data_IF_556342441770
#
_entry.id   IF_556342441770
#
_cell.length_a   1.000
_cell.length_b   1.000
_cell.length_c   1.000
_cell.angle_alpha   90.00
_cell.angle_beta   90.00
_cell.angle_gamma   90.00
#
_symmetry.space_group_name_H-M   'P 1'
#
loop_
_entity.id
_entity.type
_entity.pdbx_description
1 polymer ?
#
# COMPACT_ATOMS: atom_id res chain seq x y z
N UNK A 1 2.73 -24.84 23.50
CA UNK A 1 2.96 -23.37 22.99
C UNK A 1 4.27 -23.50 21.84
N UNK A 2 4.28 -23.23 20.57
CA UNK A 2 4.92 -23.49 19.50
C UNK A 2 5.53 -21.74 19.80
N UNK A 3 7.13 -21.60 20.35
CA UNK A 3 7.71 -20.56 20.45
C UNK A 3 7.69 -20.27 18.66
N UNK A 4 7.63 -19.16 18.72
CA UNK A 4 7.78 -18.01 17.37
C UNK A 4 9.17 -18.31 17.34
N UNK A 5 9.95 -19.00 16.32
CA UNK A 5 11.12 -18.54 16.11
C UNK A 5 11.28 -17.18 15.54
N UNK A 6 12.08 -16.42 16.34
CA UNK A 6 12.99 -14.96 15.86
C UNK A 6 13.53 -15.10 14.53
N UNK A 7 13.40 -14.27 13.86
CA UNK A 7 14.69 -14.32 12.45
C UNK A 7 15.70 -13.54 13.02
N UNK A 8 17.03 -13.53 11.82
CA UNK A 8 18.09 -12.54 12.37
C UNK A 8 17.65 -11.29 12.40
N UNK A 9 16.35 -11.07 11.96
CA UNK A 9 15.99 -9.01 11.67
C UNK A 9 15.14 -9.13 13.35
N UNK A 10 15.15 -10.26 14.10
CA UNK A 10 14.48 -9.90 15.46
C UNK A 10 12.82 -9.56 15.07
N UNK A 11 12.82 -9.29 13.92
CA UNK A 11 10.80 -9.74 13.16
C UNK A 11 10.41 -10.90 13.71
N UNK A 12 9.25 -11.77 13.78
CA UNK A 12 8.80 -13.02 13.53
C UNK A 12 8.68 -13.33 12.52
N UNK A 13 8.44 -14.39 11.58
CA UNK A 13 8.56 -15.36 10.66
C UNK A 13 7.36 -14.70 9.64
N UNK A 14 6.21 -14.92 10.62
CA UNK A 14 4.52 -14.19 10.08
C UNK A 14 4.57 -13.28 9.29
N UNK A 15 5.49 -11.83 10.38
CA UNK A 15 5.76 -11.04 9.83
C UNK A 15 6.42 -10.58 7.87
N UNK A 16 7.60 -11.58 8.36
CA UNK A 16 8.40 -11.41 7.04
C UNK A 16 7.07 -12.24 5.91
N UNK A 17 6.86 -13.30 6.17
CA UNK A 17 5.75 -13.19 5.11
C UNK A 17 4.98 -12.67 4.88
N UNK A 18 4.18 -11.73 5.39
CA UNK A 18 2.76 -10.78 5.17
C UNK A 18 4.10 -9.22 4.22
N UNK A 19 5.08 -9.56 4.65
CA UNK A 19 6.22 -8.53 4.07
C UNK A 19 6.07 -8.98 2.28
N UNK A 20 6.48 -10.03 2.22
CA UNK A 20 7.23 -10.91 0.45
C UNK A 20 5.49 -10.83 -0.23
N UNK A 21 4.31 -11.14 1.01
CA UNK A 21 3.04 -10.95 0.05
C UNK A 21 2.82 -9.92 -0.31
N UNK A 22 2.70 -8.80 0.40
CA UNK A 22 2.59 -7.28 0.07
C UNK A 22 3.37 -6.74 -1.32
N UNK A 23 5.18 -6.94 -0.98
CA UNK A 23 5.73 -6.65 -2.34
C UNK A 23 5.95 -7.57 -3.43
N UNK A 24 5.23 -8.57 -3.44
CA UNK A 24 5.07 -9.55 -4.49
C UNK A 24 3.67 -8.97 -5.40
N UNK A 25 2.88 -7.92 -4.77
CA UNK A 25 1.43 -7.37 -5.33
C UNK A 25 2.26 -6.34 -6.20
N UNK A 26 3.27 -5.89 -5.05
CA UNK A 26 3.48 -4.25 -5.74
C UNK A 26 4.23 -4.24 -6.66
N UNK A 27 5.25 -5.77 -6.93
CA UNK A 27 6.85 -5.78 -7.48
C UNK A 27 6.86 -5.10 -9.06
N UNK A 28 5.80 -4.35 -9.54
CA UNK A 28 5.70 -3.93 -10.92
C UNK A 28 6.07 -2.34 -10.45
N UNK A 29 6.04 -1.97 -9.32
CA UNK A 29 5.82 -0.44 -9.15
C UNK A 29 6.68 0.30 -8.04
N UNK A 30 6.90 -0.75 -7.16
CA UNK A 30 7.71 -0.51 -5.87
C UNK A 30 8.96 -1.45 -5.32
N UNK A 31 9.94 -1.21 -6.70
CA UNK A 31 11.28 -2.28 -6.60
C UNK A 31 11.94 -2.27 -5.72
N UNK A 32 11.97 -1.57 -4.45
CA UNK A 32 12.50 -1.92 -3.05
C UNK A 32 12.73 -3.63 -2.78
N UNK A 33 13.93 -4.28 -2.29
CA UNK A 33 14.04 -5.55 -1.87
C UNK A 33 13.29 -5.99 -0.38
N UNK A 34 12.99 -7.18 -0.46
CA UNK A 34 12.46 -7.78 0.67
C UNK A 34 13.18 -7.37 2.02
N UNK A 35 14.54 -7.63 1.80
CA UNK A 35 15.95 -7.18 2.99
C UNK A 35 15.42 -5.56 3.43
N UNK A 36 15.58 -4.93 2.31
CA UNK A 36 15.75 -3.35 2.61
C UNK A 36 14.41 -3.22 3.62
N UNK A 37 13.31 -3.34 3.33
CA UNK A 37 12.02 -3.63 3.70
C UNK A 37 12.31 -3.39 5.03
N UNK A 38 12.44 -5.10 5.15
CA UNK A 38 12.24 -5.54 6.60
C UNK A 38 13.70 -4.57 7.82
N UNK A 39 14.58 -4.22 6.81
CA UNK A 39 15.45 -2.88 7.45
C UNK A 39 14.91 -2.33 7.74
N UNK A 40 13.60 -1.40 6.98
CA UNK A 40 12.97 -0.21 6.93
C UNK A 40 12.67 -0.62 8.53
N UNK A 41 11.20 -1.67 8.44
CA UNK A 41 10.89 -1.90 9.51
C UNK A 41 11.18 -2.63 10.66
N UNK A 42 12.31 -2.82 11.10
CA UNK A 42 13.37 -2.59 12.42
C UNK A 42 13.53 -1.14 12.66
N UNK A 43 13.25 -0.30 12.33
CA UNK A 43 13.41 0.82 12.51
C UNK A 43 12.19 1.51 12.81
N UNK A 44 11.18 1.24 12.54
CA UNK A 44 9.87 1.85 13.06
C UNK A 44 9.64 1.94 14.33
N UNK A 45 8.53 2.56 14.58
CA UNK A 45 8.48 2.53 16.51
C UNK A 45 7.38 1.54 16.38
N UNK A 46 6.49 1.10 15.67
CA UNK A 46 5.39 0.42 15.44
C UNK A 46 5.48 0.10 14.09
N UNK A 47 6.05 -1.45 13.78
CA UNK A 47 6.15 -2.04 12.49
C UNK A 47 5.03 -2.78 12.36
N UNK A 48 4.64 -3.14 13.05
CA UNK A 48 2.87 -4.05 12.67
C UNK A 48 2.07 -3.19 12.23
N UNK A 49 1.73 -2.03 12.64
CA UNK A 49 0.56 -0.87 12.08
C UNK A 49 1.20 -0.20 10.49
N UNK A 50 2.47 -0.29 10.53
CA UNK A 50 2.94 -0.03 9.16
C UNK A 50 2.89 -0.79 8.30
N UNK A 51 3.15 -2.35 8.72
CA UNK A 51 3.13 -3.53 7.82
C UNK A 51 1.47 -3.41 7.20
N UNK A 52 0.44 -3.45 8.36
CA UNK A 52 -1.10 -3.13 8.20
C UNK A 52 -1.49 -2.38 6.69
N UNK A 53 -0.59 -1.00 6.76
CA UNK A 53 -1.09 -0.11 6.06
C UNK A 53 -0.52 -0.29 4.22
N UNK A 54 0.15 -0.97 4.60
CA UNK A 54 0.89 -1.55 3.34
C UNK A 54 0.44 -2.42 2.93
N UNK A 55 -0.19 -3.56 3.55
CA UNK A 55 -1.05 -4.53 3.10
C UNK A 55 -2.54 -3.72 2.34
N UNK A 56 -3.40 -2.89 3.07
CA UNK A 56 -4.34 -2.12 2.72
C UNK A 56 -3.94 -1.64 1.32
N UNK A 57 -2.78 -1.18 1.58
CA UNK A 57 -2.38 -0.30 0.01
C UNK A 57 -2.13 -1.30 -0.98
N UNK A 58 -1.58 -2.68 -0.80
CA UNK A 58 -1.41 -3.99 -2.04
C UNK A 58 -2.63 -4.20 -2.45
N UNK A 59 -3.61 -4.47 -1.24
CA UNK A 59 -4.48 -4.88 -1.77
C UNK A 59 -5.75 -4.43 -2.45
N UNK A 60 -5.92 -2.99 -2.27
CA UNK A 60 -6.21 -2.07 -3.09
C UNK A 60 -5.59 -2.03 -4.44
N UNK A 61 -4.37 -1.95 -4.49
CA UNK A 61 -3.62 -1.67 -5.31
C UNK A 61 -4.18 -2.76 -6.33
N UNK A 62 -4.13 -3.92 -5.87
CA UNK A 62 -4.47 -5.14 -7.15
C UNK A 62 -5.70 -5.16 -7.47
N UNK A 63 -6.87 -5.17 -6.35
CA UNK A 63 -8.17 -4.60 -6.03
C UNK A 63 -8.61 -3.62 -7.86
N UNK A 64 -7.83 -3.00 -7.78
CA UNK A 64 -7.94 -1.78 -8.83
C UNK A 64 -7.20 -2.09 -10.06
N UNK A 65 -6.33 -2.67 -10.36
CA UNK A 65 -5.70 -3.49 -11.23
C UNK A 65 -6.05 -4.68 -12.03
N UNK A 66 -7.05 -5.55 -11.48
CA UNK A 66 -7.76 -6.52 -11.56
C UNK A 66 -9.04 -6.01 -12.47
N UNK A 67 -9.55 -4.98 -12.17
CA UNK A 67 -10.81 -4.19 -12.53
C UNK A 67 -10.07 -3.77 -13.88
N UNK A 68 -9.42 -3.08 -13.87
CA UNK A 68 -8.30 -2.18 -15.23
C UNK A 68 -7.41 -3.17 -15.77
N UNK A 69 -7.71 -3.88 -16.14
CA UNK A 69 -6.30 -4.81 -16.99
C UNK A 69 -5.89 -3.91 -17.65
N UNK A 70 -5.99 -2.82 -18.69
CA UNK A 70 -5.58 -1.86 -19.36
C UNK A 70 -4.77 -1.15 -19.09
N UNK A 71 -4.64 -0.59 -17.54
CA UNK A 71 -3.51 0.10 -17.44
C UNK A 71 -1.88 -0.22 -17.79
N UNK A 72 -1.71 0.92 -17.87
CA UNK A 72 -0.21 1.26 -18.15
C UNK A 72 0.76 0.94 -16.99
N UNK A 73 2.24 0.69 -17.11
CA UNK A 73 3.06 0.63 -16.14
C UNK A 73 3.11 2.01 -15.65
N UNK A 74 2.58 3.42 -15.80
CA UNK A 74 2.98 4.52 -15.18
C UNK A 74 1.78 5.26 -14.73
N UNK A 75 0.00 4.43 -15.54
CA UNK A 75 -0.83 4.77 -14.30
C UNK A 75 -1.21 3.87 -13.34
N UNK A 76 -0.14 3.02 -13.48
CA UNK A 76 0.25 1.64 -12.04
C UNK A 76 1.06 2.22 -11.04
N UNK A 77 2.00 3.14 -11.24
CA UNK A 77 2.89 3.92 -10.39
C UNK A 77 1.69 4.97 -9.76
N UNK A 78 0.98 5.77 -10.46
CA UNK A 78 -0.14 6.49 -10.15
C UNK A 78 -1.21 5.82 -8.77
N UNK A 79 -1.71 4.72 -9.48
CA UNK A 79 -2.18 4.21 -8.57
C UNK A 79 -1.68 4.22 -6.99
N UNK A 80 -0.22 3.17 -7.03
CA UNK A 80 0.74 3.68 -5.46
C UNK A 80 0.65 4.61 -5.13
N UNK A 81 0.81 5.86 -5.64
CA UNK A 81 1.26 7.19 -5.18
C UNK A 81 -0.23 7.62 -4.72
N UNK A 82 -1.09 7.70 -5.04
CA UNK A 82 -2.87 8.08 -4.84
C UNK A 82 -3.30 7.12 -3.35
N UNK A 83 -2.83 6.14 -3.16
CA UNK A 83 -2.99 5.10 -2.02
C UNK A 83 -1.53 5.60 -1.08
N UNK A 84 -0.70 5.84 -1.53
CA UNK A 84 0.70 6.22 -0.91
C UNK A 84 -0.20 7.85 -0.03
N UNK A 85 -0.71 8.66 -0.86
CA UNK A 85 -1.16 10.11 -0.01
C UNK A 85 -2.06 9.75 0.76
N UNK A 86 -3.05 8.17 0.63
CA UNK A 86 -4.56 7.86 1.39
C UNK A 86 -3.77 8.18 3.04
N UNK A 87 -2.86 6.98 2.85
CA UNK A 87 -2.03 6.21 4.18
C UNK A 87 -1.77 7.69 5.00
N UNK A 88 -1.10 8.44 4.71
CA UNK A 88 -0.91 9.80 5.43
C UNK A 88 -1.89 11.12 5.20
N UNK A 89 -3.51 10.65 5.54
CA UNK A 89 -4.62 12.08 5.15
C UNK A 89 -4.31 12.93 4.19
N UNK A 90 -3.79 12.81 2.80
CA UNK A 90 -3.67 13.92 2.10
C UNK A 90 -5.06 14.57 2.08
N UNK A 91 -4.99 15.93 1.60
CA UNK A 91 -6.23 16.60 1.12
C UNK A 91 -6.12 17.13 -0.04
N UNK A 92 -5.31 16.55 -0.67
CA UNK A 92 -5.44 16.71 -2.26
C UNK A 92 -4.61 15.89 -3.16
N UNK A 93 -4.73 15.23 -4.51
CA UNK A 93 -3.91 13.94 -4.93
C UNK A 93 -3.08 14.57 -6.03
N UNK A 94 -2.10 14.58 -6.26
CA UNK A 94 -1.03 14.70 -7.19
C UNK A 94 -0.78 13.72 -8.02
N UNK A 95 -1.76 13.11 -9.03
CA UNK A 95 -1.19 12.38 -10.39
C UNK A 95 -0.91 12.66 -11.52
N UNK A 96 -0.36 11.71 -12.17
CA UNK A 96 0.03 12.53 -13.54
C UNK A 96 -1.00 12.31 -14.77
N UNK A 97 -1.91 11.29 -14.57
CA UNK A 97 -2.60 9.76 -15.49
C UNK A 97 -3.92 9.74 -15.06
N UNK A 98 -4.22 9.60 -13.80
CA UNK A 98 -5.10 9.61 -13.26
C UNK A 98 -6.21 10.79 -12.87
N UNK A 99 -7.28 10.38 -13.12
CA UNK A 99 -8.32 11.18 -13.07
C UNK A 99 -9.17 11.17 -11.44
N UNK A 100 -9.96 12.37 -11.27
CA UNK A 100 -10.58 12.38 -10.13
C UNK A 100 -11.44 11.21 -9.80
N UNK A 101 -11.66 10.40 -11.13
CA UNK A 101 -13.22 9.13 -10.69
C UNK A 101 -11.85 8.03 -10.04
N UNK A 102 -10.91 8.01 -10.49
CA UNK A 102 -10.03 6.67 -10.50
C UNK A 102 -9.50 6.99 -8.61
N UNK A 103 -9.29 8.11 -8.27
CA UNK A 103 -9.11 8.57 -7.11
C UNK A 103 -10.02 8.38 -6.36
N UNK A 104 -11.66 8.69 -6.15
CA UNK A 104 -12.49 8.29 -5.67
C UNK A 104 -12.85 6.79 -5.55
N UNK A 105 -12.39 5.70 -6.74
CA UNK A 105 -12.66 4.63 -6.62
C UNK A 105 -11.29 3.72 -5.37
N UNK A 106 -10.00 4.52 -6.06
CA UNK A 106 -9.40 4.01 -5.45
C UNK A 106 -9.38 3.95 -3.69
N UNK A 107 -9.81 5.13 -3.34
CA UNK A 107 -10.32 5.85 -2.11
C UNK A 107 -11.49 4.84 -1.00
N UNK A 108 -11.84 4.41 -2.19
CA UNK A 108 -12.95 3.43 -1.77
C UNK A 108 -12.56 1.95 -1.34
N UNK A 109 -11.83 1.19 -2.90
CA UNK A 109 -11.17 0.17 -1.92
C UNK A 109 -9.74 -0.02 -0.57
N UNK A 110 -9.70 1.63 -0.71
CA UNK A 110 -8.27 1.56 0.53
C UNK A 110 -9.30 1.24 1.99
N UNK A 111 -9.98 2.45 2.01
CA UNK A 111 -11.22 1.94 3.09
C UNK A 111 -11.62 0.77 3.04
N UNK A 112 -12.28 0.01 1.66
CA UNK A 112 -12.72 -1.48 2.00
C UNK A 112 -12.10 -2.25 2.57
N UNK A 113 -10.54 -2.09 2.48
CA UNK A 113 -9.44 -2.73 2.52
C UNK A 113 -8.91 -2.63 4.24
N UNK A 114 -9.59 -1.73 4.87
CA UNK A 114 -9.20 -1.19 6.35
C UNK A 114 -7.83 -0.10 6.42
N UNK A 115 -8.07 0.58 5.30
CA UNK A 115 -7.25 1.67 5.46
C UNK A 115 -7.84 3.31 5.88
N UNK A 116 -7.48 3.64 6.95
CA UNK A 116 -8.66 4.64 7.13
C UNK A 116 -7.93 6.46 6.58
N UNK A 117 -9.03 6.75 6.39
CA UNK A 117 -8.31 8.10 5.71
C UNK A 117 -9.17 9.45 5.74
N UNK A 118 -9.30 10.34 6.10
CA UNK A 118 -10.02 11.39 6.26
C UNK A 118 -11.37 11.68 4.94
N UNK A 119 -12.89 12.12 5.50
CA UNK A 119 -13.44 12.71 4.52
C UNK A 119 -12.68 14.01 3.44
N UNK A 120 -13.08 13.59 1.80
CA UNK A 120 -12.30 14.32 1.28
C UNK A 120 -13.12 15.73 0.42
N UNK A 121 -13.49 16.71 0.86
CA UNK A 121 -14.14 17.34 0.04
C UNK A 121 -13.60 17.74 -1.37
N UNK A 122 -15.00 17.42 -2.19
CA UNK A 122 -14.19 17.84 -3.78
C UNK A 122 -15.02 18.63 -3.87
N UNK A 123 -13.91 19.71 -4.57
CA UNK A 123 -14.41 20.61 -5.22
C UNK A 123 -14.84 20.63 -6.65
N UNK A 124 -16.01 20.37 -6.83
CA UNK A 124 -16.56 20.63 -8.21
C UNK A 124 -15.70 21.66 -9.22
N UNK A 125 -15.11 21.14 -9.95
CA UNK A 125 -14.28 22.13 -11.27
C UNK A 125 -15.59 22.77 -12.18
#
# INVERSE_FOLDING_TARGET
MKEKSKTQSGLSESFVERVRSFKNILKEVETSTVEETLINFQKDRNPESELELWEHMALAYQDFNETNPTLTLEEKKDVLRVLLQLSWDAESFETNILDDRHVQILRGLYIYRGGKTKPVVLYKS
#
